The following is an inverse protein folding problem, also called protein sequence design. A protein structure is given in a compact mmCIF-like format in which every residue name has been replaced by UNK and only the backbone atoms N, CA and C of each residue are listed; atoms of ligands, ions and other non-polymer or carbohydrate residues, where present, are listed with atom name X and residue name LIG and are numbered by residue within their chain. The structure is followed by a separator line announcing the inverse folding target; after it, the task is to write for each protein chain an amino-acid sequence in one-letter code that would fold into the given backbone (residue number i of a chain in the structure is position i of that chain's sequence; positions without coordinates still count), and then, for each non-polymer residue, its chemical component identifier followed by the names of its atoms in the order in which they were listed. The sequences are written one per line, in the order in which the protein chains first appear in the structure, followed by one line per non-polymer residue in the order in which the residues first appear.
data_IF_368228588409
#
_entry.id   IF_368228588409
#
_cell.length_a   1.000
_cell.length_b   1.000
_cell.length_c   1.000
_cell.angle_alpha   90.00
_cell.angle_beta   90.00
_cell.angle_gamma   90.00
#
_symmetry.space_group_name_H-M   'P 1'
#
loop_
_entity.id
_entity.type
_entity.pdbx_description
1 polymer ?
#
# COMPACT_ATOMS: atom_id res chain seq x y z
N UNK A 1 -5.22 -9.08 8.04
CA UNK A 1 -6.15 -8.09 8.88
C UNK A 1 -6.02 -9.04 10.34
N UNK A 2 -6.34 -10.16 10.11
CA UNK A 2 -5.86 -11.03 11.74
C UNK A 2 -5.01 -10.55 12.16
N UNK A 3 -4.07 -11.24 11.74
CA UNK A 3 -2.40 -11.37 11.66
C UNK A 3 -1.87 -9.87 12.55
N UNK A 4 -2.27 -8.93 12.20
CA UNK A 4 -1.95 -7.43 12.58
C UNK A 4 -2.53 -7.46 13.52
N UNK A 5 -3.95 -8.02 14.29
CA UNK A 5 -4.49 -7.81 15.73
C UNK A 5 -3.75 -8.28 16.30
N UNK A 6 -3.45 -10.00 15.93
CA UNK A 6 -3.16 -10.94 16.52
C UNK A 6 -1.76 -10.10 17.15
N UNK A 7 -0.66 -9.64 16.52
CA UNK A 7 0.49 -9.18 17.13
C UNK A 7 0.58 -7.99 17.40
N UNK A 8 -0.76 -7.14 17.37
CA UNK A 8 -0.82 -6.03 18.34
C UNK A 8 -0.90 -6.37 19.89
N UNK A 9 -1.47 -7.61 20.56
CA UNK A 9 -2.17 -8.50 21.42
C UNK A 9 -3.46 -7.36 22.00
N UNK A 10 -4.14 -7.77 23.18
CA UNK A 10 -5.40 -7.43 23.27
C UNK A 10 -4.35 -5.74 24.58
N UNK A 11 -5.17 -4.83 24.16
CA UNK A 11 -5.15 -3.61 24.99
C UNK A 11 -5.31 -3.32 26.46
N UNK A 12 -4.10 -2.92 27.30
CA UNK A 12 -3.63 -2.63 28.44
C UNK A 12 -5.56 -3.12 29.14
N UNK A 13 -6.46 -2.31 28.73
CA UNK A 13 -7.49 -2.21 29.29
C UNK A 13 -8.39 -3.51 29.45
N UNK A 14 -7.91 -4.33 28.30
CA UNK A 14 -9.20 -5.36 28.06
C UNK A 14 -7.83 -6.74 28.59
N UNK A 15 -6.61 -7.04 28.49
CA UNK A 15 -5.96 -8.14 28.74
C UNK A 15 -6.05 -8.40 30.12
N UNK A 16 -6.57 -9.74 30.34
CA UNK A 16 -6.38 -10.31 31.23
C UNK A 16 -7.82 -10.49 31.91
N UNK A 17 -9.00 -10.03 31.20
CA UNK A 17 -10.27 -9.78 31.62
C UNK A 17 -10.90 -10.99 30.74
N UNK A 18 -11.22 -11.94 31.03
CA UNK A 18 -12.06 -12.74 29.56
C UNK A 18 -12.78 -12.63 29.20
N UNK A 19 -13.99 -11.51 30.14
CA UNK A 19 -15.57 -11.38 29.31
C UNK A 19 -15.01 -10.24 28.66
N UNK A 20 -13.82 -9.00 28.40
CA UNK A 20 -14.01 -7.95 27.63
C UNK A 20 -12.67 -8.87 26.29
N UNK A 21 -12.19 -9.40 26.65
CA UNK A 21 -11.26 -10.36 25.72
C UNK A 21 -12.60 -10.60 24.95
N UNK A 22 -13.15 -11.75 25.25
CA UNK A 22 -13.98 -12.39 24.73
C UNK A 22 -15.01 -11.34 23.76
N UNK A 23 -15.76 -10.04 24.24
CA UNK A 23 -16.32 -9.36 23.73
C UNK A 23 -15.57 -8.82 22.37
N UNK A 24 -14.43 -8.76 22.72
CA UNK A 24 -13.45 -8.02 21.47
C UNK A 24 -13.40 -9.02 20.35
N UNK A 25 -13.49 -10.17 20.36
CA UNK A 25 -13.31 -10.88 19.27
C UNK A 25 -14.08 -11.54 19.03
N UNK A 26 -15.88 -11.20 19.46
CA UNK A 26 -17.10 -11.16 18.82
C UNK A 26 -17.03 -9.74 18.28
N UNK A 27 -17.28 -8.70 18.69
CA UNK A 27 -16.77 -7.68 17.84
C UNK A 27 -16.23 -7.74 16.30
N UNK A 28 -14.94 -7.86 16.39
CA UNK A 28 -13.74 -8.46 15.59
C UNK A 28 -14.72 -9.09 14.67
N UNK A 29 -15.24 -10.13 14.85
CA UNK A 29 -16.51 -10.63 13.81
C UNK A 29 -16.87 -10.33 13.04
N UNK A 30 -18.31 -10.19 14.14
CA UNK A 30 -19.30 -9.10 13.70
C UNK A 30 -18.87 -8.03 12.71
N UNK A 31 -18.37 -7.24 13.00
CA UNK A 31 -17.84 -5.69 12.32
C UNK A 31 -17.08 -5.88 11.05
N UNK A 32 -16.50 -7.36 11.22
CA UNK A 32 -15.08 -7.36 10.15
C UNK A 32 -15.31 -8.55 9.61
N UNK A 33 -15.80 -9.50 9.63
CA UNK A 33 -15.77 -10.73 9.34
C UNK A 33 -14.94 -11.21 9.42
N UNK A 34 -13.55 -10.96 11.08
CA UNK A 34 -12.22 -11.72 11.14
C UNK A 34 -12.33 -12.69 12.12
N UNK A 35 -11.86 -13.74 12.29
CA UNK A 35 -11.72 -14.96 13.03
C UNK A 35 -10.31 -14.53 13.48
N UNK A 36 -10.41 -14.12 14.86
CA UNK A 36 -9.82 -13.58 16.32
C UNK A 36 -9.02 -14.96 16.79
N UNK A 37 -8.35 -15.51 16.50
CA UNK A 37 -7.54 -16.89 17.70
C UNK A 37 -7.39 -15.89 19.18
N UNK A 38 -7.66 -16.24 20.14
CA UNK A 38 -7.16 -15.52 20.97
C UNK A 38 -5.50 -15.81 21.43
N UNK A 39 -5.50 -17.54 21.31
CA UNK A 39 -4.30 -18.13 21.89
C UNK A 39 -2.54 -17.37 20.81
N UNK A 40 -3.29 -16.37 19.89
CA UNK A 40 -2.06 -15.89 18.72
C UNK A 40 -2.33 -14.67 19.44
N UNK A 41 -2.93 -14.00 20.48
CA UNK A 41 -2.93 -12.54 21.03
C UNK A 41 -1.87 -12.34 21.70
N UNK A 42 -0.81 -12.14 21.06
CA UNK A 42 0.70 -11.74 21.87
C UNK A 42 1.49 -10.86 21.13
N UNK A 43 1.84 -9.82 22.01
CA UNK A 43 2.30 -8.58 21.29
C UNK A 43 3.86 -8.89 20.64
N UNK A 44 4.02 -8.33 19.02
CA UNK A 44 4.99 -9.04 18.60
C UNK A 44 5.15 -8.05 17.53
N UNK A 45 6.46 -6.74 17.73
CA UNK A 45 6.37 -5.24 16.98
C UNK A 45 6.90 -6.16 15.39
N UNK A 46 7.88 -6.71 15.19
CA UNK A 46 8.29 -6.98 14.00
C UNK A 46 6.84 -7.57 12.97
N UNK A 47 6.10 -8.73 13.65
CA UNK A 47 4.77 -9.47 12.81
C UNK A 47 4.01 -8.20 12.81
N UNK A 48 3.26 -7.35 13.86
CA UNK A 48 2.49 -6.53 13.48
C UNK A 48 3.25 -5.47 12.08
N UNK A 49 4.25 -5.11 12.13
CA UNK A 49 5.15 -4.31 11.52
C UNK A 49 4.91 -4.71 10.03
N UNK A 50 5.29 -5.49 9.55
CA UNK A 50 5.11 -6.42 8.65
C UNK A 50 3.57 -6.70 8.19
N UNK A 51 2.45 -6.85 8.84
CA UNK A 51 1.05 -7.12 8.65
C UNK A 51 0.47 -5.75 8.81
N UNK A 52 1.14 -5.02 9.05
CA UNK A 52 0.19 -3.27 8.84
C UNK A 52 1.01 -2.88 7.29
N UNK A 53 2.14 -2.96 7.18
CA UNK A 53 3.20 -2.80 5.61
C UNK A 53 2.06 -3.59 4.68
N UNK A 54 1.73 -4.65 4.69
CA UNK A 54 0.92 -5.44 3.86
C UNK A 54 -0.42 -5.16 3.84
N UNK A 55 -1.34 -4.58 4.49
CA UNK A 55 -2.13 -3.74 4.53
C UNK A 55 -2.50 -2.98 4.18
N UNK A 56 -1.40 -1.56 4.13
CA UNK A 56 -1.13 -0.53 3.51
C UNK A 56 -0.53 -0.55 1.84
N UNK A 57 0.29 -1.69 1.96
CA UNK A 57 0.28 -1.91 0.05
C UNK A 57 -0.31 -2.36 -0.94
N UNK A 58 -1.32 -3.51 0.34
CA UNK A 58 -2.73 -3.69 -0.48
C UNK A 58 -3.07 -2.63 -1.21
N UNK A 59 -3.82 -1.56 -0.70
CA UNK A 59 -4.58 -0.28 -1.09
C UNK A 59 -3.59 0.54 -2.08
N UNK A 60 -2.62 0.53 -1.77
CA UNK A 60 -1.20 1.19 -2.66
C UNK A 60 -1.59 0.71 -4.20
N UNK A 61 -1.34 -0.97 -3.71
CA UNK A 61 -1.71 -1.97 -5.45
C UNK A 61 -2.73 -1.94 -5.95
N UNK A 62 -3.74 -1.59 -5.66
CA UNK A 62 -5.22 -0.88 -6.52
C UNK A 62 -5.03 0.26 -7.20
N UNK A 63 -4.32 0.79 -6.86
CA UNK A 63 -3.33 2.72 -7.78
C UNK A 63 -2.28 1.95 -8.30
N UNK A 64 -2.20 1.44 -8.23
CA UNK A 64 -0.95 1.98 -8.96
C UNK A 64 -0.34 1.70 -10.88
N UNK A 65 0.26 2.80 -10.53
CA UNK A 65 -0.03 3.82 -11.89
C UNK A 65 0.97 2.62 -12.88
N UNK A 66 0.31 2.07 -13.77
CA UNK A 66 0.98 1.41 -14.60
C UNK A 66 1.76 1.65 -15.77
N UNK A 67 1.45 3.37 -15.97
CA UNK A 67 2.24 3.90 -17.46
C UNK A 67 3.54 4.74 -17.04
N UNK A 68 4.11 5.15 -18.18
CA UNK A 68 5.06 6.35 -17.55
C UNK A 68 6.24 6.19 -16.68
N UNK A 69 6.44 4.51 -16.62
CA UNK A 69 7.35 4.06 -15.49
C UNK A 69 8.59 4.12 -16.48
N UNK A 70 9.47 4.50 -16.03
CA UNK A 70 10.82 4.32 -16.72
C UNK A 70 11.24 2.96 -16.55
N UNK A 71 11.75 2.10 -17.26
CA UNK A 71 12.93 0.54 -17.96
C UNK A 71 13.76 1.28 -18.01
N UNK A 72 14.85 0.48 -17.40
CA UNK A 72 16.19 0.39 -17.86
C UNK A 72 16.53 -1.28 -17.73
N UNK A 73 17.23 -1.04 -18.71
CA UNK A 73 17.76 -2.33 -19.33
C UNK A 73 18.79 -2.51 -19.84
N UNK A 74 20.12 -3.22 -19.71
CA UNK A 74 21.60 -3.23 -19.91
C UNK A 74 21.95 -4.53 -20.70
N UNK A 75 22.71 -4.22 -22.20
CA UNK A 75 22.74 -5.33 -23.13
C UNK A 75 24.01 -4.40 -23.64
N UNK A 76 24.95 -5.96 -24.27
CA UNK A 76 25.88 -6.06 -25.29
C UNK A 76 25.79 -6.60 -26.17
N UNK A 77 24.55 -6.84 -26.81
CA UNK A 77 24.02 -7.31 -27.94
C UNK A 77 23.36 -6.38 -28.71
N UNK A 78 24.29 -6.31 -29.67
CA UNK A 78 23.26 -5.14 -30.70
C UNK A 78 22.10 -5.86 -31.24
N UNK A 79 21.53 -6.87 -31.63
CA UNK A 79 20.42 -7.16 -31.88
C UNK A 79 19.13 -6.84 -30.75
N UNK A 80 19.50 -7.07 -29.82
CA UNK A 80 18.23 -6.93 -28.65
C UNK A 80 18.71 -5.26 -28.79
N UNK A 81 19.82 -4.26 -28.97
CA UNK A 81 19.12 -3.08 -29.12
C UNK A 81 18.42 -2.42 -30.05
N UNK A 82 18.65 -3.32 -31.44
CA UNK A 82 18.02 -2.75 -32.23
C UNK A 82 16.25 -3.26 -31.93
N UNK A 83 15.99 -4.67 -31.06
CA UNK A 83 14.93 -4.68 -31.21
C UNK A 83 13.93 -3.26 -30.28
N UNK A 84 15.04 -3.24 -29.43
CA UNK A 84 14.31 -2.13 -28.04
C UNK A 84 14.25 -0.67 -28.97
N UNK A 85 15.16 -0.62 -29.84
CA UNK A 85 14.92 0.73 -30.96
C UNK A 85 13.93 0.87 -31.88
N UNK A 86 13.72 -0.24 -32.35
CA UNK A 86 12.88 -0.75 -33.62
C UNK A 86 11.21 -1.18 -33.04
N UNK A 87 10.97 -1.15 -31.68
CA UNK A 87 10.09 -1.16 -31.56
C UNK A 87 8.96 -0.10 -31.39
N UNK A 88 7.47 -0.26 -31.85
CA UNK A 88 6.82 0.36 -31.96
C UNK A 88 6.07 0.98 -30.93
N UNK A 89 6.36 -0.35 -29.54
CA UNK A 89 5.23 -0.22 -28.10
C UNK A 89 6.08 0.21 -27.04
N UNK A 90 7.12 0.73 -27.29
CA UNK A 90 8.16 1.51 -26.42
C UNK A 90 8.62 3.00 -26.99
N UNK A 91 8.96 3.39 -26.18
CA UNK A 91 9.56 4.81 -26.33
C UNK A 91 11.15 4.78 -25.92
N UNK A 92 12.41 4.96 -26.54
CA UNK A 92 13.77 4.98 -26.16
C UNK A 92 14.14 6.14 -25.98
N UNK A 93 14.53 6.52 -24.31
CA UNK A 93 14.72 8.02 -23.70
C UNK A 93 16.08 8.04 -23.79
N UNK A 94 16.79 6.94 -23.35
CA UNK A 94 18.42 7.41 -23.27
C UNK A 94 19.21 5.69 -23.84
N UNK A 95 20.24 6.30 -24.34
CA UNK A 95 21.43 5.14 -24.35
C UNK A 95 22.40 5.48 -24.18
N UNK A 96 22.94 4.60 -23.04
CA UNK A 96 24.40 5.25 -22.25
C UNK A 96 25.27 4.53 -22.35
N UNK A 97 26.56 4.46 -23.00
CA UNK A 97 27.73 3.16 -22.91
C UNK A 97 27.69 3.31 -21.66
N UNK A 98 28.31 2.05 -21.07
CA UNK A 98 28.81 1.71 -19.55
C UNK A 98 30.42 1.72 -19.82
N UNK A 99 30.67 0.99 -20.68
CA UNK A 99 31.89 -0.04 -21.12
C UNK A 99 31.84 0.24 -22.51
N UNK A 100 32.98 -0.24 -23.21
CA UNK A 100 33.07 -0.62 -24.64
C UNK A 100 32.45 -1.61 -25.12
N UNK A 101 31.06 -1.40 -25.67
CA UNK A 101 30.18 -2.31 -25.91
C UNK A 101 29.06 -3.29 -25.40
N UNK A 102 29.14 -2.24 -24.00
CA UNK A 102 27.86 -2.37 -23.24
C UNK A 102 26.95 -1.19 -23.08
N UNK A 103 25.72 -1.02 -23.28
CA UNK A 103 24.66 -0.24 -23.38
C UNK A 103 23.92 -0.34 -22.09
N UNK A 104 23.44 0.87 -21.70
CA UNK A 104 22.26 0.81 -20.48
C UNK A 104 21.05 1.60 -21.31
N UNK A 105 20.35 0.96 -21.66
CA UNK A 105 18.64 1.42 -22.17
C UNK A 105 18.08 1.80 -21.46
N UNK A 106 17.18 3.70 -21.55
CA UNK A 106 16.26 3.61 -20.66
C UNK A 106 15.21 3.85 -21.86
N UNK A 107 14.11 3.32 -21.77
CA UNK A 107 12.64 3.15 -21.99
C UNK A 107 11.50 3.33 -21.29
N UNK A 108 10.39 3.48 -21.61
CA UNK A 108 9.13 3.55 -21.17
C UNK A 108 7.93 3.28 -22.14
N UNK A 109 7.02 2.53 -22.06
CA UNK A 109 6.13 1.74 -23.05
C UNK A 109 5.20 2.88 -23.24
N UNK A 110 4.45 3.04 -24.16
CA UNK A 110 3.84 3.88 -25.37
C UNK A 110 2.81 3.85 -23.89
N UNK A 111 2.08 4.84 -23.70
CA UNK A 111 0.62 4.70 -23.28
C UNK A 111 -1.03 2.97 -23.93
N UNK A 112 -0.61 3.57 -25.14
CA UNK A 112 -1.98 2.35 -25.78
C UNK A 112 -1.18 1.31 -25.85
N UNK A 113 -0.45 0.66 -25.10
CA UNK A 113 0.68 -0.39 -25.43
C UNK A 113 0.51 -1.16 -23.91
N UNK A 114 -0.09 -0.45 -23.00
CA UNK A 114 -0.12 -0.95 -21.34
C UNK A 114 -1.13 -1.41 -21.09
N UNK A 115 -1.17 -2.58 -20.89
CA UNK A 115 -2.42 -3.14 -19.79
C UNK A 115 -2.34 -3.31 -18.43
N UNK A 116 -3.38 -2.41 -17.77
CA UNK A 116 -3.72 -2.70 -16.56
C UNK A 116 -3.27 -3.90 -15.93
N UNK A 117 -2.83 -3.85 -14.79
CA UNK A 117 -2.47 -5.22 -14.00
C UNK A 117 -3.37 -5.38 -13.21
N UNK A 118 -4.42 -6.50 -13.63
CA UNK A 118 -5.00 -7.32 -13.16
C UNK A 118 -5.52 -7.25 -11.68
N UNK A 119 -4.75 -6.71 -10.58
CA UNK A 119 -4.97 -6.35 -9.70
C UNK A 119 -5.55 -4.89 -9.13
N UNK A 120 -5.32 -4.15 -10.12
CA UNK A 120 -5.54 -2.58 -10.59
C UNK A 120 -7.36 -2.39 -10.18
N UNK A 121 -7.12 -1.30 -9.15
CA UNK A 121 -8.55 -0.97 -8.87
C UNK A 121 -8.77 0.24 -8.65
N UNK A 122 -8.90 1.22 -9.08
CA UNK A 122 -8.63 2.27 -9.06
C UNK A 122 -10.22 2.89 -7.84
N UNK A 123 -11.19 2.67 -8.07
CA UNK A 123 -12.85 2.55 -7.21
C UNK A 123 -12.16 2.42 -6.05
N UNK A 124 -11.49 1.12 -6.06
CA UNK A 124 -11.09 0.71 -4.60
C UNK A 124 -10.47 1.74 -3.52
N UNK A 125 -9.35 1.82 -4.17
CA UNK A 125 -8.39 3.55 -3.71
C UNK A 125 -9.58 4.95 -3.56
N UNK A 126 -9.71 5.02 -4.24
CA UNK A 126 -11.23 5.94 -4.55
C UNK A 126 -11.80 6.02 -2.99
N UNK A 127 -12.30 5.40 -3.03
CA UNK A 127 -13.60 4.95 -2.21
C UNK A 127 -12.55 4.99 -0.35
N UNK A 128 -11.51 4.53 -0.24
CA UNK A 128 -10.96 4.01 0.53
C UNK A 128 -10.23 5.11 1.21
N UNK A 129 -9.75 6.13 0.33
CA UNK A 129 -8.85 7.35 1.21
C UNK A 129 -9.96 8.77 0.71
N UNK A 130 -11.18 8.23 0.37
CA UNK A 130 -12.47 9.05 0.36
C UNK A 130 -12.67 9.04 1.84
N UNK A 131 -13.18 7.42 2.53
CA UNK A 131 -13.52 7.50 3.11
C UNK A 131 -12.90 7.52 4.29
N UNK A 132 -11.37 7.19 4.46
CA UNK A 132 -10.53 7.92 5.68
C UNK A 132 -10.46 9.23 5.75
N UNK A 133 -10.14 10.32 4.51
CA UNK A 133 -10.40 11.69 5.01
C UNK A 133 -11.95 12.34 5.45
N UNK A 134 -12.91 11.14 5.26
CA UNK A 134 -14.20 11.45 6.27
C UNK A 134 -14.12 11.36 7.74
N UNK A 135 -13.32 10.13 7.83
CA UNK A 135 -13.20 10.30 9.56
C UNK A 135 -12.21 10.60 9.98
N UNK A 136 -10.98 11.10 9.30
CA UNK A 136 -10.02 12.51 9.69
C UNK A 136 -10.95 13.53 10.36
N UNK A 137 -11.51 13.79 9.23
CA UNK A 137 -12.17 15.38 9.46
C UNK A 137 -13.62 15.24 10.21
N UNK A 138 -13.97 14.20 10.87
CA UNK A 138 -15.33 13.75 11.70
C UNK A 138 -14.21 13.85 13.28
N UNK A 139 -13.35 13.34 12.90
CA UNK A 139 -12.49 13.39 14.39
C UNK A 139 -11.31 15.09 14.59
N UNK A 140 -11.36 15.75 13.83
CA UNK A 140 -10.92 17.01 13.67
C UNK A 140 -12.15 17.30 14.06
N UNK A 141 -13.26 17.63 13.33
CA UNK A 141 -14.28 18.42 13.99
C UNK A 141 -14.71 18.55 15.42
N UNK A 142 -14.71 16.72 15.96
CA UNK A 142 -14.82 16.47 17.60
C UNK A 142 -13.68 17.37 18.34
N UNK A 143 -12.36 17.40 18.08
CA UNK A 143 -11.22 18.27 18.62
C UNK A 143 -11.82 20.02 19.21
N UNK A 144 -11.54 20.36 17.59
CA UNK A 144 -12.63 21.49 17.35
C UNK A 144 -13.54 22.21 18.14
N UNK A 145 -14.98 21.27 18.66
CA UNK A 145 -15.77 21.40 19.31
C UNK A 145 -15.70 21.07 21.10
N UNK A 146 -14.59 20.85 21.30
CA UNK A 146 -13.86 20.39 22.58
C UNK A 146 -13.59 22.32 22.84
N UNK A 147 -14.05 22.31 24.30
CA UNK A 147 -13.64 23.26 25.08
C UNK A 147 -12.08 23.23 25.54
N UNK A 148 -11.43 23.68 25.66
CA UNK A 148 -9.98 24.08 25.93
C UNK A 148 -9.28 23.32 24.94
N UNK A 149 -9.39 22.29 23.69
CA UNK A 149 -8.73 21.80 22.60
C UNK A 149 -8.30 23.04 21.63
N UNK A 150 -7.49 22.38 21.18
CA UNK A 150 -7.04 23.35 19.30
C UNK A 150 -6.17 22.19 18.89
N UNK A 151 -7.17 22.40 17.24
CA UNK A 151 -6.26 21.77 16.61
C UNK A 151 -4.62 21.87 15.94
N UNK A 152 -3.80 21.47 15.83
CA UNK A 152 -2.87 22.02 15.94
C UNK A 152 -1.95 21.77 14.24
N UNK A 153 -2.44 20.45 14.06
CA UNK A 153 -1.68 19.74 12.98
C UNK A 153 -2.90 18.68 12.22
N UNK A 154 -2.84 18.08 10.96
CA UNK A 154 -2.68 17.12 10.36
C UNK A 154 -2.14 16.73 9.54
N UNK A 155 -1.66 14.98 9.26
CA UNK A 155 -1.13 15.25 7.96
C UNK A 155 -1.55 16.07 6.47
N UNK A 156 -0.37 16.35 6.35
CA UNK A 156 -1.14 17.18 4.75
C UNK A 156 -0.93 16.08 3.55
N UNK A 157 -1.94 15.87 3.19
CA UNK A 157 -2.00 14.69 2.08
C UNK A 157 -1.30 14.93 0.59
#
# INVERSE_FOLDING_TARGET
MAQKIHSSGFDSSIKGDEEKETKFINECKELFGINIDRSKMAVNKGKRTQSKLMLNNLWGRFSLRNFGLSQSFVTDDPAEFCEYKDDPSIDLSAVDELQPGVLLLRYVKKRDWIEEHDCSNVVVSLWTTSAARIHLLRAMQKVVRTSGCSLLYTGNY
#
